data_IF_066456307162
#
_entry.id   IF_066456307162
#
_cell.length_a   1.000
_cell.length_b   1.000
_cell.length_c   1.000
_cell.angle_alpha   90.00
_cell.angle_beta   90.00
_cell.angle_gamma   90.00
#
_symmetry.space_group_name_H-M   'P 1'
#
loop_
_entity.id
_entity.type
_entity.pdbx_description
1 polymer ?
#
# COMPACT_ATOMS: atom_id res chain seq x y z
N UNK A 1 -1.40 -9.62 8.43
CA UNK A 1 -1.03 -9.33 7.22
C UNK A 1 0.39 -7.62 7.34
N UNK A 2 1.20 -7.75 7.29
CA UNK A 2 1.97 -6.69 7.39
C UNK A 2 2.51 -6.43 9.07
N UNK A 3 2.07 -5.14 9.20
CA UNK A 3 2.08 -4.59 10.81
C UNK A 3 0.87 -5.52 11.53
N UNK A 4 -0.55 -6.11 11.15
CA UNK A 4 -1.52 -6.37 11.78
C UNK A 4 -2.51 -4.92 11.74
N UNK A 5 -2.21 -4.17 11.45
CA UNK A 5 -3.12 -3.02 11.46
C UNK A 5 -3.86 -2.50 9.71
N UNK A 6 -4.21 -1.71 10.29
CA UNK A 6 -5.61 -1.27 9.23
C UNK A 6 -4.56 -0.09 8.07
N UNK A 7 -4.33 -0.31 6.55
CA UNK A 7 -3.50 0.49 6.16
C UNK A 7 -4.64 2.61 6.55
N UNK A 8 -5.51 2.63 6.83
CA UNK A 8 -6.09 3.75 7.21
C UNK A 8 -5.26 4.37 8.95
N UNK A 9 -5.00 3.83 9.44
CA UNK A 9 -3.94 3.94 10.31
C UNK A 9 -2.46 4.60 10.80
N UNK A 10 -1.93 4.78 8.81
CA UNK A 10 -1.51 5.22 8.43
C UNK A 10 0.06 4.96 9.90
N UNK A 11 1.06 6.21 9.14
CA UNK A 11 2.67 6.17 10.00
C UNK A 11 2.53 5.82 11.47
N UNK A 12 3.31 4.48 11.85
CA UNK A 12 3.79 4.33 13.00
C UNK A 12 2.55 2.88 13.73
N UNK A 13 1.68 2.67 11.98
CA UNK A 13 0.72 1.68 12.53
C UNK A 13 1.03 0.58 11.99
N UNK A 14 0.46 1.12 10.67
CA UNK A 14 0.08 -0.16 9.34
C UNK A 14 1.68 0.17 8.96
N UNK A 15 1.95 -0.85 7.86
CA UNK A 15 3.15 -1.41 7.32
C UNK A 15 2.77 -0.61 5.87
N UNK A 16 4.11 -0.54 5.45
CA UNK A 16 3.79 1.10 4.23
C UNK A 16 5.52 0.21 2.89
N UNK A 17 5.40 0.60 1.98
CA UNK A 17 6.12 0.68 0.96
C UNK A 17 5.82 1.96 0.65
N UNK A 18 7.34 3.14 0.43
CA UNK A 18 7.29 4.17 0.15
C UNK A 18 8.62 4.23 -1.01
N UNK A 19 8.26 5.60 -1.39
CA UNK A 19 9.26 5.89 -2.83
C UNK A 19 9.19 4.58 -3.72
N UNK A 20 8.30 4.29 -3.92
CA UNK A 20 7.51 3.24 -5.36
C UNK A 20 8.72 3.69 -6.96
N UNK A 21 9.78 3.38 -7.33
CA UNK A 21 10.08 3.21 -9.01
C UNK A 21 9.57 2.10 -9.33
N UNK A 22 9.78 2.57 -11.01
CA UNK A 22 10.06 1.35 -11.88
C UNK A 22 11.41 1.51 -12.12
N UNK A 23 11.84 0.56 -12.96
CA UNK A 23 12.99 0.76 -13.82
C UNK A 23 12.44 0.38 -15.06
N UNK A 24 12.88 1.38 -16.03
CA UNK A 24 12.62 1.85 -17.57
C UNK A 24 14.06 1.22 -18.09
N UNK A 25 13.94 0.98 -19.40
CA UNK A 25 14.70 0.60 -20.73
C UNK A 25 15.72 1.81 -20.06
N UNK A 26 17.08 1.95 -20.59
CA UNK A 26 18.54 2.41 -19.96
C UNK A 26 18.60 2.36 -18.63
N UNK A 27 17.97 1.70 -18.00
CA UNK A 27 18.32 1.81 -16.19
C UNK A 27 17.40 3.32 -15.70
N UNK A 28 16.47 3.76 -16.45
CA UNK A 28 15.81 4.97 -15.61
C UNK A 28 14.97 4.32 -14.97
N UNK A 29 15.33 5.53 -13.87
CA UNK A 29 14.34 5.33 -12.37
C UNK A 29 13.06 6.18 -12.81
N UNK A 30 11.59 5.85 -12.83
CA UNK A 30 10.80 6.55 -13.44
C UNK A 30 9.33 5.99 -11.72
N UNK A 31 8.65 7.39 -11.83
CA UNK A 31 7.43 7.11 -11.03
C UNK A 31 6.48 5.68 -11.61
N UNK A 32 5.83 5.06 -10.70
CA UNK A 32 4.87 4.18 -11.49
C UNK A 32 3.87 5.03 -11.92
N UNK A 33 3.04 4.52 -12.86
CA UNK A 33 1.95 5.39 -13.61
C UNK A 33 0.82 3.79 -13.67
N UNK A 34 -0.39 4.50 -14.00
CA UNK A 34 -1.72 3.81 -13.74
C UNK A 34 -1.35 2.78 -12.56
N UNK A 35 -1.35 2.75 -11.38
CA UNK A 35 -1.24 1.66 -10.04
C UNK A 35 -2.89 1.29 -10.36
N UNK A 36 -3.21 -0.26 -10.21
CA UNK A 36 -3.99 -0.39 -9.59
C UNK A 36 -4.02 -1.34 -8.10
N UNK A 37 -4.78 -0.58 -6.90
CA UNK A 37 -4.38 -1.74 -5.77
C UNK A 37 -5.31 -2.92 -5.74
N UNK A 38 -4.61 -4.31 -5.71
CA UNK A 38 -5.69 -5.50 -5.77
C UNK A 38 -5.51 -6.40 -4.24
N UNK A 39 -7.20 -6.15 -3.91
CA UNK A 39 -7.00 -6.60 -2.73
C UNK A 39 -7.75 -7.73 -2.71
N UNK A 40 -7.92 -9.27 -2.31
CA UNK A 40 -8.93 -10.63 -2.54
C UNK A 40 -10.12 -10.32 -1.20
N UNK A 41 -9.72 -9.87 -0.11
CA UNK A 41 -10.11 -10.00 1.13
C UNK A 41 -10.11 -8.66 1.89
N UNK A 42 -11.05 -7.69 1.51
CA UNK A 42 -10.57 -6.16 2.11
C UNK A 42 -10.90 -5.95 3.88
N UNK A 43 -12.06 -6.73 3.95
CA UNK A 43 -12.76 -6.95 5.26
C UNK A 43 -11.78 -7.40 6.31
N UNK A 44 -10.58 -8.15 6.00
CA UNK A 44 -9.62 -9.25 6.63
C UNK A 44 -8.36 -8.73 6.55
N UNK A 45 -8.14 -7.85 5.73
CA UNK A 45 -7.04 -6.77 5.07
C UNK A 45 -6.63 -6.03 3.85
N UNK A 46 -6.77 -5.23 3.76
CA UNK A 46 -6.57 -3.93 2.60
C UNK A 46 -5.03 -3.15 1.97
N UNK A 47 -5.12 -2.39 1.46
CA UNK A 47 -4.46 -1.69 0.59
C UNK A 47 -4.68 -0.13 -0.09
N UNK A 48 -4.09 1.11 0.88
CA UNK A 48 -4.44 2.04 0.40
C UNK A 48 -3.09 2.94 -0.18
N UNK A 49 -3.44 2.74 -1.08
CA UNK A 49 -2.36 3.65 -2.66
C UNK A 49 -2.59 5.06 -2.25
N UNK A 50 -1.26 5.67 -2.24
CA UNK A 50 -0.64 7.29 -2.34
C UNK A 50 -0.14 7.40 -3.39
N UNK A 51 -0.71 8.45 -4.15
CA UNK A 51 0.20 9.00 -5.63
C UNK A 51 0.47 10.10 -5.40
N UNK A 52 0.43 10.58 -4.41
CA UNK A 52 0.71 12.30 -3.91
C UNK A 52 2.55 12.29 -4.52
N UNK A 53 3.02 12.39 -5.51
CA UNK A 53 4.26 12.18 -6.11
C UNK A 53 4.73 13.92 -5.34
N UNK A 54 4.65 14.68 -5.21
CA UNK A 54 4.87 15.41 -4.62
C UNK A 54 5.55 15.79 -2.83
N UNK A 55 5.20 14.75 -2.39
CA UNK A 55 5.20 14.03 -1.16
C UNK A 55 6.99 14.01 -0.88
N UNK A 56 7.71 14.10 0.05
CA UNK A 56 8.74 13.45 0.62
C UNK A 56 8.92 11.76 0.33
N UNK A 57 7.15 11.20 0.52
CA UNK A 57 7.10 9.55 0.51
C UNK A 57 6.73 8.95 -0.88
N UNK A 58 7.00 9.97 -1.88
CA UNK A 58 6.70 10.12 -3.37
C UNK A 58 5.09 9.06 -3.17
N UNK A 59 5.01 8.24 -4.88
CA UNK A 59 4.54 7.42 -5.03
C UNK A 59 4.58 6.17 -3.50
N UNK A 60 3.99 5.76 -2.31
CA UNK A 60 3.58 4.64 -1.33
C UNK A 60 2.00 4.05 -1.57
N UNK A 61 2.21 2.87 -0.94
CA UNK A 61 1.19 2.47 -0.32
C UNK A 61 1.49 1.74 1.21
N UNK A 62 0.33 1.64 1.91
CA UNK A 62 -0.10 1.27 2.86
C UNK A 62 -0.55 -0.07 2.92
N UNK A 63 -0.51 -0.77 3.72
CA UNK A 63 -1.15 -2.44 3.52
C UNK A 63 -1.12 -3.28 5.11
N UNK A 64 -1.80 -3.84 5.20
CA UNK A 64 -2.33 -4.16 6.47
C UNK A 64 -3.58 -5.07 6.72
N UNK A 65 -4.00 -4.99 8.06
CA UNK A 65 -5.06 -5.96 8.48
C UNK A 65 -4.92 -7.27 9.54
N UNK A 66 -5.95 -6.83 10.42
CA UNK A 66 -6.23 -8.22 11.74
C UNK A 66 -5.56 -9.73 10.90
N UNK A 67 -6.33 -9.78 9.69
CA UNK A 67 -6.71 -11.14 9.29
C UNK A 67 -7.54 -11.60 9.87
N UNK A 68 -8.50 -11.59 10.79
CA UNK A 68 -9.75 -12.09 11.33
C UNK A 68 -10.25 -10.38 12.07
N UNK A 69 -11.59 -10.68 12.03
CA UNK A 69 -12.18 -9.37 12.27
C UNK A 69 -14.01 -10.01 12.28
N UNK A 70 -15.09 -10.01 12.70
CA UNK A 70 -16.19 -10.15 12.35
C UNK A 70 -16.87 -9.66 10.95
N UNK A 71 -16.24 -9.11 10.11
CA UNK A 71 -16.33 -8.52 9.14
C UNK A 71 -15.58 -9.80 8.15
N UNK A 72 -14.73 -10.11 8.34
CA UNK A 72 -13.68 -11.07 7.77
C UNK A 72 -14.29 -12.31 7.61
N UNK A 73 -14.92 -12.52 7.11
CA UNK A 73 -15.99 -14.06 7.05
C UNK A 73 -15.64 -14.96 6.02
N UNK A 74 -14.97 -16.12 5.80
CA UNK A 74 -14.65 -16.80 4.87
C UNK A 74 -15.60 -16.72 3.64
#
# INVERSE_FOLDING_TARGET
>A
MGSGSFPSEGYGKAAFFRNLKMIAYESIERDPENLQPYVTRPECYDLKLIEDRSSSNGVHFFFGGPGYSPQCIN
#
